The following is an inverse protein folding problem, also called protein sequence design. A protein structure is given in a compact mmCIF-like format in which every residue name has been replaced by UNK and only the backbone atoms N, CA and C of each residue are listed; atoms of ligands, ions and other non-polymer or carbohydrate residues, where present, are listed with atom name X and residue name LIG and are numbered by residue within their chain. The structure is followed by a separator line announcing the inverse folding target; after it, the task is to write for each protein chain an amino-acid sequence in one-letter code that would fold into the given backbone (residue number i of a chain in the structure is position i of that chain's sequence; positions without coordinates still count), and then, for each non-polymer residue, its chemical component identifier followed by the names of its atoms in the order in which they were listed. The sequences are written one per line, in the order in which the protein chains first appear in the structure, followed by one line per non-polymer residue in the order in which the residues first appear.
data_IF_280414040879
#
_entry.id   IF_280414040879
#
_cell.length_a   1.000
_cell.length_b   1.000
_cell.length_c   1.000
_cell.angle_alpha   90.00
_cell.angle_beta   90.00
_cell.angle_gamma   90.00
#
_symmetry.space_group_name_H-M   'P 1'
#
loop_
_entity.id
_entity.type
_entity.pdbx_description
1 polymer ?
#
# COMPACT_ATOMS: atom_id res chain seq x y z
N UNK A 1 48.57 -3.84 15.50
CA UNK A 1 47.60 -4.71 15.48
C UNK A 1 46.31 -4.95 15.97
N UNK A 2 45.92 -6.08 15.07
CA UNK A 2 44.13 -5.59 16.30
C UNK A 2 44.32 -6.83 16.73
N UNK A 3 43.66 -6.90 17.62
CA UNK A 3 43.19 -7.35 19.10
C UNK A 3 42.09 -8.41 19.01
N UNK A 4 42.03 -9.69 19.61
CA UNK A 4 41.01 -10.01 19.56
C UNK A 4 39.64 -9.48 20.51
N UNK A 5 40.08 -8.67 21.28
CA UNK A 5 39.40 -7.62 21.90
C UNK A 5 38.24 -6.88 20.76
N UNK A 6 39.30 -6.32 19.78
CA UNK A 6 38.90 -5.29 19.22
C UNK A 6 38.06 -5.73 18.03
N UNK A 7 38.08 -7.01 17.81
CA UNK A 7 37.31 -7.96 16.41
C UNK A 7 36.60 -8.17 17.43
N UNK A 8 36.19 -8.36 18.57
CA UNK A 8 34.99 -8.81 19.11
C UNK A 8 33.94 -7.74 19.52
N UNK A 9 34.66 -6.22 19.44
CA UNK A 9 33.73 -5.29 19.63
C UNK A 9 33.62 -4.53 17.99
N UNK A 10 33.76 -5.14 17.27
CA UNK A 10 33.42 -4.65 16.09
C UNK A 10 32.49 -5.84 15.10
N UNK A 11 32.40 -7.14 15.85
CA UNK A 11 31.20 -8.15 15.25
C UNK A 11 30.00 -7.90 16.56
N UNK A 12 30.24 -7.02 17.70
CA UNK A 12 29.20 -6.76 18.38
C UNK A 12 28.65 -5.76 17.87
N UNK A 13 29.09 -4.92 17.05
CA UNK A 13 28.33 -3.62 16.58
C UNK A 13 27.86 -3.75 15.33
N UNK A 14 28.23 -4.55 14.47
CA UNK A 14 28.05 -5.02 13.04
C UNK A 14 26.88 -5.97 13.32
N UNK A 15 26.79 -6.67 14.84
CA UNK A 15 25.25 -7.19 15.00
C UNK A 15 24.42 -6.17 15.75
N UNK A 16 24.64 -5.23 16.22
CA UNK A 16 23.55 -4.42 16.48
C UNK A 16 23.34 -4.20 15.23
N UNK A 17 23.95 -3.13 14.18
CA UNK A 17 23.21 -3.09 12.90
C UNK A 17 22.89 -3.72 12.20
N UNK A 18 22.76 -4.98 12.17
CA UNK A 18 22.08 -6.00 11.47
C UNK A 18 21.03 -6.08 12.43
N UNK A 19 20.53 -5.96 13.59
CA UNK A 19 19.63 -6.35 14.13
C UNK A 19 18.92 -4.70 14.21
N UNK A 20 19.23 -3.73 13.94
CA UNK A 20 18.32 -2.87 13.34
C UNK A 20 17.87 -2.58 12.33
N UNK A 21 18.74 -3.08 10.99
CA UNK A 21 18.29 -3.67 9.64
C UNK A 21 17.21 -4.24 9.77
N UNK A 22 16.88 -5.46 10.27
CA UNK A 22 16.19 -6.17 10.35
C UNK A 22 15.03 -5.88 11.67
N UNK A 23 14.82 -4.94 11.84
CA UNK A 23 13.85 -4.25 12.86
C UNK A 23 12.95 -3.51 11.63
N UNK A 24 14.32 -2.48 10.79
CA UNK A 24 13.62 -2.12 9.85
C UNK A 24 12.78 -2.31 8.72
N UNK A 25 13.30 -3.39 8.44
CA UNK A 25 12.88 -4.59 7.31
C UNK A 25 11.51 -4.74 7.79
N UNK A 26 11.01 -5.46 8.91
CA UNK A 26 10.20 -5.93 9.82
C UNK A 26 9.23 -4.73 9.62
N UNK A 27 9.23 -3.55 10.12
CA UNK A 27 8.46 -2.37 10.27
C UNK A 27 8.37 -1.83 9.13
N UNK A 28 8.79 -2.12 7.71
CA UNK A 28 8.54 -1.81 6.54
C UNK A 28 7.64 -2.55 5.83
N UNK A 29 7.80 -3.78 6.10
CA UNK A 29 6.76 -5.15 5.78
C UNK A 29 5.37 -4.93 6.04
N UNK A 30 5.78 -4.23 7.50
CA UNK A 30 3.97 -4.32 8.02
C UNK A 30 3.24 -2.73 7.95
N UNK A 31 3.89 -2.27 7.39
CA UNK A 31 3.64 -0.80 6.65
C UNK A 31 3.46 -1.02 5.45
N UNK A 32 3.54 -1.58 4.58
CA UNK A 32 3.54 -1.94 2.91
C UNK A 32 2.19 -2.83 3.30
N UNK A 33 1.99 -3.74 4.03
CA UNK A 33 0.72 -4.65 4.60
C UNK A 33 -0.22 -3.86 4.64
N UNK A 34 -0.22 -3.08 5.70
CA UNK A 34 -1.33 -2.11 5.85
C UNK A 34 -1.91 -1.37 4.78
N UNK A 35 -0.93 -0.69 4.00
CA UNK A 35 -1.42 0.23 2.81
C UNK A 35 -2.04 -0.83 1.85
N UNK A 36 -1.37 -2.16 1.50
CA UNK A 36 -2.31 -2.96 0.74
C UNK A 36 -3.92 -2.88 1.14
N UNK A 37 -4.04 -3.63 2.74
CA UNK A 37 -5.28 -3.73 2.98
C UNK A 37 -6.16 -2.33 2.93
N UNK A 38 -5.76 -1.27 2.68
CA UNK A 38 -6.49 0.33 2.99
C UNK A 38 -7.06 0.25 1.47
N UNK A 39 -5.66 -0.30 0.26
CA UNK A 39 -6.05 -0.04 -1.10
C UNK A 39 -7.22 -1.05 -1.27
N UNK A 40 -7.04 -1.69 -0.55
CA UNK A 40 -8.29 -3.20 -1.15
C UNK A 40 -9.57 -2.78 -0.66
N UNK A 41 -9.29 -2.20 0.53
CA UNK A 41 -10.92 -1.53 0.86
C UNK A 41 -11.22 -0.66 0.01
N UNK A 42 -10.22 0.62 0.22
CA UNK A 42 -10.51 1.06 -1.13
C UNK A 42 -11.03 1.23 -2.86
N UNK A 43 -10.45 0.04 -2.68
CA UNK A 43 -11.33 -0.28 -4.04
C UNK A 43 -12.41 -0.77 -4.21
N UNK A 44 -12.94 -2.01 -3.27
CA UNK A 44 -14.14 -2.18 -2.61
C UNK A 44 -15.05 -1.25 -2.33
N UNK A 45 -14.65 0.19 -2.02
CA UNK A 45 -15.59 1.33 -1.57
C UNK A 45 -16.19 1.76 -2.99
N UNK A 46 -15.13 1.79 -3.78
CA UNK A 46 -15.17 2.44 -5.15
C UNK A 46 -16.13 1.78 -5.88
N UNK A 47 -16.01 0.34 -6.00
CA UNK A 47 -16.79 -0.40 -6.61
C UNK A 47 -18.01 -0.14 -6.09
N UNK A 48 -18.22 -0.24 -4.96
CA UNK A 48 -19.79 -0.07 -4.20
C UNK A 48 -20.38 1.15 -4.64
N UNK A 49 -19.66 2.17 -4.63
CA UNK A 49 -20.02 3.53 -5.23
C UNK A 49 -20.17 3.41 -6.55
N UNK A 50 -19.93 2.63 -7.58
CA UNK A 50 -19.85 2.15 -8.83
C UNK A 50 -21.16 1.49 -9.02
N UNK A 51 -21.78 0.85 -8.17
CA UNK A 51 -22.90 0.01 -7.98
C UNK A 51 -24.05 0.72 -8.11
N UNK A 52 -24.08 1.49 -6.58
CA UNK A 52 -24.72 2.73 -6.64
C UNK A 52 -25.28 3.56 -7.61
N UNK A 53 -24.30 4.39 -7.86
CA UNK A 53 -24.53 5.44 -9.54
C UNK A 53 -25.49 4.42 -10.22
N UNK A 54 -25.14 3.03 -10.79
CA UNK A 54 -25.68 2.38 -11.55
C UNK A 54 -27.15 1.86 -11.38
N UNK A 55 -27.66 2.22 -10.43
CA UNK A 55 -28.65 1.76 -9.38
C UNK A 55 -29.37 2.65 -9.78
N UNK A 56 -28.78 4.09 -9.46
CA UNK A 56 -29.44 5.78 -9.31
C UNK A 56 -30.07 5.90 -11.04
N UNK A 57 -29.01 5.89 -11.83
CA UNK A 57 -29.29 5.69 -13.22
C UNK A 57 -30.44 4.98 -13.77
N UNK A 58 -31.09 3.69 -13.14
CA UNK A 58 -31.77 2.92 -14.09
C UNK A 58 -33.10 3.49 -12.80
N UNK A 59 -32.73 3.72 -11.73
CA UNK A 59 -34.36 4.78 -11.48
C UNK A 59 -34.01 6.05 -11.57
N UNK A 60 -33.62 6.51 -12.06
CA UNK A 60 -33.97 8.03 -12.46
C UNK A 60 -33.12 8.38 -13.81
N UNK A 61 -33.63 7.57 -14.92
CA UNK A 61 -32.53 7.70 -16.37
C UNK A 61 -32.48 9.09 -16.16
N UNK A 62 -33.10 10.56 -16.16
CA UNK A 62 -32.85 11.45 -16.36
C UNK A 62 -31.78 12.53 -15.43
N UNK A 63 -31.27 11.67 -14.33
CA UNK A 63 -30.38 11.98 -13.64
C UNK A 63 -28.91 12.23 -14.29
N UNK A 64 -28.26 13.43 -14.06
CA UNK A 64 -26.90 13.15 -15.25
C UNK A 64 -26.19 12.91 -14.17
N UNK A 65 -25.29 11.99 -13.85
CA UNK A 65 -24.25 11.47 -12.82
C UNK A 65 -22.99 11.03 -13.52
N UNK A 66 -22.68 12.15 -14.81
CA UNK A 66 -21.69 12.00 -15.85
C UNK A 66 -20.57 11.96 -14.86
N UNK A 67 -20.40 13.61 -14.07
CA UNK A 67 -19.12 14.20 -13.10
C UNK A 67 -18.89 13.01 -11.83
N UNK A 68 -20.11 12.31 -11.96
CA UNK A 68 -19.74 11.54 -10.33
C UNK A 68 -19.08 9.75 -10.88
N UNK A 69 -18.98 9.57 -12.36
CA UNK A 69 -18.78 8.47 -12.63
C UNK A 69 -17.11 8.61 -13.31
N UNK A 70 -17.36 10.29 -13.51
CA UNK A 70 -15.66 10.30 -14.18
C UNK A 70 -15.11 10.26 -12.51
N UNK A 71 -15.37 11.14 -11.21
CA UNK A 71 -14.27 10.98 -9.99
C UNK A 71 -14.31 9.70 -9.35
N UNK A 72 -15.30 8.78 -9.57
CA UNK A 72 -14.97 7.12 -9.25
C UNK A 72 -14.14 6.60 -10.22
N UNK A 73 -14.28 6.88 -11.60
CA UNK A 73 -13.18 6.33 -12.31
C UNK A 73 -11.50 7.11 -12.14
N UNK A 74 -11.51 7.84 -11.75
CA UNK A 74 -9.90 8.41 -11.54
C UNK A 74 -9.67 7.97 -10.14
N UNK A 75 -10.85 7.76 -9.16
CA UNK A 75 -10.68 7.25 -7.72
C UNK A 75 -9.63 6.07 -8.03
N UNK A 76 -10.33 5.23 -9.20
CA UNK A 76 -10.33 3.66 -9.14
C UNK A 76 -8.57 3.71 -10.14
N UNK A 77 -8.43 4.73 -10.83
CA UNK A 77 -7.27 4.80 -11.71
C UNK A 77 -5.98 4.95 -10.31
N UNK A 78 -6.47 5.65 -9.49
CA UNK A 78 -5.28 5.86 -8.20
C UNK A 78 -5.05 5.10 -7.22
N UNK A 79 -6.10 4.14 -7.12
CA UNK A 79 -6.38 3.46 -6.60
C UNK A 79 -5.16 2.13 -6.81
N UNK A 80 -5.36 1.59 -8.07
CA UNK A 80 -4.85 0.89 -8.96
C UNK A 80 -2.82 1.54 -9.06
N UNK A 81 -2.79 2.19 -9.08
CA UNK A 81 -1.64 2.96 -8.84
C UNK A 81 -0.97 3.16 -7.38
N UNK A 82 -2.05 3.24 -6.40
CA UNK A 82 -0.88 2.71 -5.69
C UNK A 82 -1.09 1.62 -5.41
N UNK A 83 -1.57 0.10 -5.64
CA UNK A 83 -1.77 -1.30 -5.54
C UNK A 83 -0.29 -1.08 -6.08
N UNK A 84 0.08 -0.86 -7.36
CA UNK A 84 1.04 -1.01 -8.48
C UNK A 84 2.17 -0.84 -7.19
N UNK A 85 2.19 0.13 -6.83
CA UNK A 85 3.22 0.72 -5.95
C UNK A 85 3.75 -0.37 -4.66
N UNK A 86 2.74 -0.83 -3.88
CA UNK A 86 3.33 -1.50 -2.92
C UNK A 86 2.70 -2.91 -3.20
N UNK A 87 3.23 -3.33 -4.64
CA UNK A 87 3.16 -5.16 -5.11
C UNK A 87 4.88 -4.70 -4.54
N UNK A 88 4.78 -6.11 -4.46
CA UNK A 88 6.14 -6.64 -3.96
C UNK A 88 7.01 -7.13 -5.00
N UNK A 89 8.17 -6.30 -5.51
CA UNK A 89 9.39 -6.50 -6.53
C UNK A 89 9.05 -7.88 -7.00
N UNK A 90 8.91 -8.31 -8.37
CA UNK A 90 9.12 -9.70 -9.18
C UNK A 90 10.86 -10.24 -8.61
N UNK A 91 10.62 -11.18 -8.05
CA UNK A 91 12.17 -11.62 -7.81
C UNK A 91 12.99 -12.17 -9.33
#
# INVERSE_FOLDING_TARGET
MVTGKQILAQLATINKKLDVIMSQQDDLNTDVQAIQQAVTDLGTAAASIEDEITALKNANPALDLTALDTAVGSLKTAVSGVSAITAPPAA
#
